data_IF_625308427132
#
_entry.id   IF_625308427132
#
_cell.length_a   1.000
_cell.length_b   1.000
_cell.length_c   1.000
_cell.angle_alpha   90.00
_cell.angle_beta   90.00
_cell.angle_gamma   90.00
#
_symmetry.space_group_name_H-M   'P 1'
#
loop_
_entity.id
_entity.type
_entity.pdbx_description
1 polymer ?
#
# COMPACT_ATOMS: atom_id res chain seq x y z
N UNK A 1 10.32 3.85 10.88
CA UNK A 1 9.61 4.97 10.86
C UNK A 1 8.73 5.60 9.28
N UNK A 2 8.59 4.51 8.64
CA UNK A 2 8.32 5.04 7.11
C UNK A 2 9.45 5.68 6.76
N UNK A 3 10.34 6.51 7.01
CA UNK A 3 11.34 7.29 5.82
C UNK A 3 12.50 6.26 5.84
N UNK A 4 12.66 6.64 3.81
CA UNK A 4 13.99 5.88 3.74
C UNK A 4 15.69 6.39 4.13
N UNK A 5 16.00 5.61 4.98
CA UNK A 5 17.54 6.03 5.34
C UNK A 5 18.64 5.37 4.24
N UNK A 6 18.25 4.20 4.03
CA UNK A 6 19.48 3.63 3.05
C UNK A 6 19.14 3.28 1.82
N UNK A 7 19.95 2.62 0.66
CA UNK A 7 19.76 2.71 -0.78
C UNK A 7 21.02 1.73 -0.89
N UNK A 8 20.97 0.36 -0.88
CA UNK A 8 22.23 -0.80 -1.50
C UNK A 8 23.18 -0.58 0.14
N UNK A 9 22.65 -0.07 1.46
CA UNK A 9 23.40 -0.55 2.97
C UNK A 9 23.88 0.86 2.60
N UNK A 10 23.49 1.84 1.81
CA UNK A 10 24.40 3.47 1.95
C UNK A 10 23.49 4.26 2.36
N UNK A 11 23.58 5.14 3.42
CA UNK A 11 22.91 6.15 3.81
C UNK A 11 22.82 7.00 2.91
N UNK A 12 21.55 7.83 2.58
CA UNK A 12 21.38 8.56 1.65
C UNK A 12 20.06 9.65 2.11
N UNK A 13 20.24 10.83 1.67
CA UNK A 13 19.49 11.88 1.66
C UNK A 13 18.32 11.50 0.52
N UNK A 14 17.37 11.98 0.87
CA UNK A 14 15.79 11.97 0.59
C UNK A 14 15.90 12.49 -1.05
N UNK A 15 16.54 13.36 -1.17
CA UNK A 15 16.80 13.98 -2.57
C UNK A 15 17.20 13.39 -3.17
N UNK A 16 18.65 13.08 -2.87
CA UNK A 16 19.12 11.99 -3.31
C UNK A 16 19.10 10.85 -4.01
N UNK A 17 18.27 10.22 -2.66
CA UNK A 17 17.87 8.99 -3.03
C UNK A 17 16.52 8.90 -4.20
N UNK A 18 15.93 9.65 -4.19
CA UNK A 18 14.77 10.08 -5.20
C UNK A 18 15.70 9.62 -6.93
N UNK A 19 16.70 10.89 -6.93
CA UNK A 19 17.43 11.11 -7.79
C UNK A 19 18.23 9.54 -8.38
N UNK A 20 19.03 8.84 -7.68
CA UNK A 20 19.30 7.98 -7.87
C UNK A 20 18.36 6.44 -8.82
N UNK A 21 17.06 6.49 -7.27
CA UNK A 21 16.21 5.78 -8.45
C UNK A 21 15.72 6.16 -9.45
N UNK A 22 15.27 7.24 -9.61
CA UNK A 22 15.49 7.53 -11.13
C UNK A 22 15.64 7.01 -12.21
N UNK A 23 17.58 7.18 -11.63
CA UNK A 23 18.43 6.70 -12.35
C UNK A 23 17.92 5.57 -12.92
N UNK A 24 18.36 4.70 -12.22
CA UNK A 24 18.55 2.92 -11.82
C UNK A 24 17.56 2.68 -12.19
N UNK A 25 15.96 3.02 -12.55
CA UNK A 25 14.56 2.62 -13.05
C UNK A 25 14.72 3.08 -14.06
N UNK A 26 15.22 4.53 -14.42
CA UNK A 26 15.22 4.81 -16.28
C UNK A 26 15.57 3.69 -16.88
N UNK A 27 17.03 3.27 -16.40
CA UNK A 27 18.12 1.91 -17.49
C UNK A 27 16.88 0.68 -17.53
N UNK A 28 16.11 0.48 -16.30
CA UNK A 28 15.27 -0.43 -16.90
C UNK A 28 14.35 -0.05 -17.19
N UNK A 29 13.74 0.89 -17.91
CA UNK A 29 12.34 1.52 -18.17
C UNK A 29 11.18 1.55 -17.26
N UNK A 30 11.52 1.43 -15.97
CA UNK A 30 10.35 1.64 -15.11
C UNK A 30 9.59 2.86 -15.07
N UNK A 31 8.57 2.66 -14.45
CA UNK A 31 7.44 3.68 -14.00
C UNK A 31 7.04 4.84 -14.86
N UNK A 32 7.04 4.47 -16.56
CA UNK A 32 6.47 4.97 -17.37
C UNK A 32 4.85 4.56 -17.73
N UNK A 33 3.96 5.63 -18.11
CA UNK A 33 2.99 5.68 -17.86
C UNK A 33 1.96 6.31 -19.00
N UNK A 34 0.77 5.79 -19.50
CA UNK A 34 0.12 6.47 -20.03
C UNK A 34 -1.56 6.33 -20.32
N UNK A 35 -1.64 8.05 -19.43
CA UNK A 35 -2.89 7.98 -19.13
C UNK A 35 -3.50 8.77 -20.02
N UNK A 36 -4.93 8.60 -19.55
CA UNK A 36 -6.24 9.91 -20.15
C UNK A 36 -6.97 9.99 -18.51
N UNK A 37 -6.91 11.30 -18.48
CA UNK A 37 -7.05 11.49 -16.87
C UNK A 37 -8.07 12.95 -16.24
N UNK A 38 -8.78 13.03 -15.63
CA UNK A 38 -10.11 14.20 -15.14
C UNK A 38 -9.27 15.60 -14.84
N UNK A 39 -8.51 16.58 -15.68
CA UNK A 39 -8.73 17.54 -14.54
C UNK A 39 -10.24 18.43 -14.32
N UNK A 40 -10.01 19.06 -12.67
CA UNK A 40 -10.67 19.47 -11.88
C UNK A 40 -11.52 20.70 -12.56
N UNK A 41 -10.79 21.17 -13.85
CA UNK A 41 -11.75 22.29 -14.49
C UNK A 41 -13.10 21.48 -15.61
N UNK A 42 -13.05 19.81 -15.52
CA UNK A 42 -13.94 19.11 -15.61
C UNK A 42 -13.38 18.63 -17.55
N UNK A 43 -12.44 18.83 -18.10
CA UNK A 43 -12.18 18.18 -18.93
C UNK A 43 -11.64 17.04 -19.04
N UNK A 44 -11.20 16.08 -20.00
CA UNK A 44 -10.16 15.03 -19.70
C UNK A 44 -8.75 15.57 -20.65
N UNK A 45 -7.75 15.23 -20.19
CA UNK A 45 -6.54 15.01 -20.80
C UNK A 45 -5.86 13.81 -20.95
N UNK A 46 -4.90 13.76 -21.88
CA UNK A 46 -4.10 12.87 -21.54
C UNK A 46 -2.38 13.26 -21.26
N UNK A 47 -2.14 12.37 -20.59
CA UNK A 47 -0.45 12.70 -20.15
C UNK A 47 0.18 11.14 -20.12
N UNK A 48 1.22 11.68 -20.81
CA UNK A 48 2.70 10.48 -20.57
C UNK A 48 3.67 11.19 -19.73
N UNK A 49 3.60 10.22 -18.65
CA UNK A 49 4.59 10.33 -17.62
C UNK A 49 5.58 9.60 -17.04
N UNK A 50 6.61 9.67 -16.74
CA UNK A 50 8.06 9.31 -16.46
C UNK A 50 8.48 9.33 -14.88
N UNK A 51 7.85 8.09 -14.05
CA UNK A 51 7.68 8.44 -12.56
C UNK A 51 9.19 7.02 -11.53
N UNK A 52 10.16 6.77 -12.14
CA UNK A 52 10.75 5.59 -11.91
C UNK A 52 11.22 5.67 -10.50
N UNK A 53 11.74 6.36 -9.65
CA UNK A 53 11.87 6.69 -8.55
C UNK A 53 10.81 6.33 -7.50
N UNK A 54 9.76 7.02 -7.86
CA UNK A 54 8.40 7.11 -6.99
C UNK A 54 7.51 5.93 -7.20
N UNK A 55 7.78 5.08 -8.44
CA UNK A 55 7.40 3.05 -8.54
C UNK A 55 7.86 2.63 -7.82
N UNK A 56 9.27 2.84 -8.01
CA UNK A 56 10.30 1.96 -7.37
C UNK A 56 9.89 2.06 -5.13
N UNK A 57 10.01 2.97 -4.99
CA UNK A 57 9.38 3.89 -3.38
C UNK A 57 8.23 3.19 -3.19
N UNK A 58 7.43 3.18 -4.21
CA UNK A 58 5.73 2.71 -3.57
C UNK A 58 5.91 1.26 -3.65
N UNK A 59 6.70 0.70 -4.55
CA UNK A 59 6.50 -0.72 -4.58
C UNK A 59 7.23 -1.64 -3.32
N UNK A 60 8.06 -0.52 -2.86
CA UNK A 60 8.73 -0.99 -1.64
C UNK A 60 7.99 -0.57 -0.28
N UNK A 61 7.42 0.35 -0.76
CA UNK A 61 6.52 0.97 1.05
C UNK A 61 5.66 0.34 1.00
N UNK A 62 4.56 -0.59 -0.30
CA UNK A 62 3.10 -1.52 -0.34
C UNK A 62 3.43 -2.67 0.21
N UNK A 63 5.04 -3.25 -0.20
CA UNK A 63 5.98 -4.28 0.21
C UNK A 63 6.12 -4.65 1.72
N UNK A 64 6.25 -3.23 2.57
CA UNK A 64 6.49 -3.27 3.82
C UNK A 64 5.03 -3.15 4.38
N UNK A 65 4.33 -2.44 3.84
CA UNK A 65 2.95 -2.42 4.48
C UNK A 65 1.97 -3.56 4.88
N UNK A 66 2.31 -4.32 3.94
CA UNK A 66 2.16 -5.62 3.63
C UNK A 66 2.32 -7.05 5.16
N UNK A 67 3.35 -6.34 5.28
CA UNK A 67 3.70 -6.80 6.48
C UNK A 67 2.98 -6.51 7.61
N UNK A 68 3.65 -5.33 7.95
CA UNK A 68 3.43 -4.50 8.97
C UNK A 68 1.80 -4.00 9.72
N UNK A 69 1.16 -3.56 8.60
CA UNK A 69 -0.75 -3.40 8.38
C UNK A 69 -1.50 -4.77 8.85
N UNK A 70 -2.34 -4.85 10.11
CA UNK A 70 -3.43 -5.15 9.53
C UNK A 70 -4.67 -4.53 8.56
N UNK A 71 -5.94 -5.70 8.21
CA UNK A 71 -6.45 -5.32 7.04
C UNK A 71 -7.30 -4.27 7.29
N UNK A 72 -7.26 -3.86 8.10
CA UNK A 72 -8.16 -2.24 8.47
C UNK A 72 -7.58 -1.04 8.76
N UNK A 73 -6.25 -1.34 9.16
CA UNK A 73 -4.74 -0.54 9.13
C UNK A 73 -4.26 -0.16 7.46
N UNK A 74 -4.10 -1.27 6.97
CA UNK A 74 -4.12 -0.65 5.66
C UNK A 74 -4.95 -0.25 4.40
N UNK A 75 -6.44 -0.93 4.90
CA UNK A 75 -7.70 -0.09 4.56
C UNK A 75 -7.88 1.59 4.55
N UNK A 76 -7.33 1.81 5.70
CA UNK A 76 -7.52 3.47 6.49
C UNK A 76 -6.44 3.83 5.59
N UNK A 77 -5.09 3.51 5.46
CA UNK A 77 -3.88 4.08 5.06
C UNK A 77 -4.50 4.46 3.78
N UNK A 78 -4.56 3.11 2.85
CA UNK A 78 -5.20 3.70 1.72
C UNK A 78 -5.89 4.51 1.47
N UNK A 79 -7.06 5.16 1.82
CA UNK A 79 -8.14 6.00 1.70
C UNK A 79 -7.37 7.51 2.43
N UNK A 80 -7.09 6.98 2.98
CA UNK A 80 -5.83 8.45 3.72
C UNK A 80 -4.81 8.99 2.25
N UNK A 81 -4.26 7.88 1.64
CA UNK A 81 -3.47 8.13 0.39
C UNK A 81 -4.50 9.00 -0.64
N UNK A 82 -5.26 8.32 -0.87
CA UNK A 82 -6.35 8.73 -1.95
C UNK A 82 -6.66 10.21 -1.72
N UNK A 83 -7.12 10.75 -0.67
CA UNK A 83 -7.67 11.64 -0.46
C UNK A 83 -6.37 12.75 -0.35
N UNK A 84 -5.21 12.47 0.47
CA UNK A 84 -3.98 13.29 -0.02
C UNK A 84 -3.80 13.38 -1.43
N UNK A 85 -3.31 12.59 -1.88
CA UNK A 85 -3.36 12.72 -3.41
C UNK A 85 -4.08 14.00 -4.14
N UNK A 86 -5.81 13.52 -4.27
CA UNK A 86 -6.30 14.80 -4.70
C UNK A 86 -6.22 16.03 -4.18
N UNK A 87 -5.96 15.96 -2.81
CA UNK A 87 -5.58 17.38 -2.05
C UNK A 87 -4.26 17.96 -2.89
N UNK A 88 -3.52 17.46 -3.22
CA UNK A 88 -1.93 17.97 -3.52
C UNK A 88 -2.86 17.88 -5.29
N UNK A 89 -3.15 17.45 -5.69
CA UNK A 89 -3.89 17.79 -7.37
C UNK A 89 -4.30 18.96 -7.21
N UNK A 90 -5.74 19.21 -6.48
CA UNK A 90 -6.41 20.41 -6.54
C UNK A 90 -5.40 21.82 -5.82
N UNK A 91 -3.91 21.70 -5.22
CA UNK A 91 -3.44 22.49 -5.14
C UNK A 91 -3.77 22.90 -3.81
N UNK A 92 -4.35 22.04 -2.83
CA UNK A 92 -5.08 22.53 -1.47
C UNK A 92 -4.11 22.21 -0.53
N UNK A 93 -2.58 22.51 -0.70
CA UNK A 93 -1.58 22.05 0.39
C UNK A 93 -1.53 22.98 1.66
N UNK A 94 -2.05 24.16 1.71
CA UNK A 94 -2.15 24.73 3.09
C UNK A 94 -3.34 24.99 3.19
N UNK A 95 -3.99 23.68 3.94
CA UNK A 95 -5.17 23.52 4.46
C UNK A 95 -5.08 22.75 5.52
N UNK A 96 -5.49 22.69 6.70
CA UNK A 96 -6.25 22.04 7.81
C UNK A 96 -6.18 21.01 7.43
N UNK A 97 -7.43 20.32 6.53
CA UNK A 97 -7.12 18.99 6.16
C UNK A 97 -5.56 18.14 5.46
N UNK A 98 -5.15 18.59 5.08
CA UNK A 98 -3.53 18.34 4.75
C UNK A 98 -2.91 18.47 5.97
N UNK A 99 -2.88 18.88 7.21
CA UNK A 99 -2.53 18.62 8.05
C UNK A 99 -2.84 17.57 8.88
N UNK A 100 -4.40 17.28 9.08
CA UNK A 100 -5.00 15.85 9.66
C UNK A 100 -5.06 14.90 9.01
N UNK A 101 -4.00 14.95 7.36
CA UNK A 101 -3.81 13.71 6.65
C UNK A 101 -2.66 12.84 7.26
N UNK A 102 -1.65 14.26 7.13
CA UNK A 102 -0.29 14.03 7.44
C UNK A 102 -0.17 13.62 8.87
N UNK A 103 -0.71 14.52 9.82
CA UNK A 103 -0.72 13.49 10.89
C UNK A 103 -1.48 12.12 11.38
N UNK A 104 -2.15 11.71 10.37
CA UNK A 104 -2.90 10.37 10.00
C UNK A 104 -1.53 9.17 9.47
N UNK A 105 -1.23 9.84 8.42
CA UNK A 105 0.00 9.23 7.53
C UNK A 105 1.08 8.71 8.72
N UNK A 106 1.53 9.55 9.16
CA UNK A 106 3.05 10.08 9.90
C UNK A 106 2.72 8.83 11.33
N UNK A 107 1.04 8.82 12.10
CA UNK A 107 1.33 8.02 13.11
C UNK A 107 1.06 7.00 12.37
N UNK A 108 0.35 6.23 10.94
CA UNK A 108 0.32 4.60 10.47
C UNK A 108 2.15 4.49 10.36
N UNK A 109 2.63 5.13 10.16
CA UNK A 109 4.33 4.78 9.37
C UNK A 109 5.32 4.78 10.53
N UNK A 110 4.24 5.08 11.81
CA UNK A 110 5.49 4.87 13.35
C UNK A 110 5.93 3.60 13.23
N UNK A 111 5.15 2.09 12.51
CA UNK A 111 5.51 0.97 13.01
C UNK A 111 6.06 0.56 11.30
N UNK A 112 5.96 1.37 10.61
CA UNK A 112 6.83 0.99 8.86
C UNK A 112 8.48 1.01 9.16
N UNK A 113 8.88 0.19 9.74
CA UNK A 113 10.51 -0.21 9.78
C UNK A 113 10.47 -1.55 9.04
N UNK A 114 11.88 -1.67 8.08
CA UNK A 114 12.54 -2.96 7.84
C UNK A 114 13.17 -2.70 6.48
N UNK A 115 13.62 -3.80 5.71
CA UNK A 115 14.30 -3.70 4.87
C UNK A 115 13.76 -4.28 3.39
N UNK A 116 13.32 -3.97 2.45
CA UNK A 116 12.59 -4.52 1.41
C UNK A 116 13.75 -4.61 0.19
N UNK A 117 13.89 -5.55 -0.51
CA UNK A 117 14.56 -6.13 -1.80
C UNK A 117 13.73 -5.79 -3.09
N UNK A 118 14.09 -4.95 -3.74
CA UNK A 118 13.18 -4.48 -5.22
C UNK A 118 14.12 -5.44 -6.49
N UNK A 119 13.75 -5.93 -7.27
CA UNK A 119 14.20 -6.31 -8.58
C UNK A 119 13.79 -5.49 -9.45
N UNK A 120 13.99 -4.70 -10.10
CA UNK A 120 14.10 -4.31 -11.51
C UNK A 120 14.24 -5.10 -13.13
N UNK A 121 13.41 -5.14 -13.82
CA UNK A 121 13.53 -5.68 -14.62
C UNK A 121 12.46 -5.61 -16.43
N UNK A 122 13.23 -5.29 -17.27
CA UNK A 122 12.42 -5.05 -18.38
C UNK A 122 10.97 -4.21 -18.34
N UNK A 123 11.13 -2.88 -17.48
CA UNK A 123 9.82 -2.05 -16.98
C UNK A 123 9.51 -2.43 -15.74
N UNK A 124 9.56 -3.73 -15.12
CA UNK A 124 8.74 -4.26 -14.13
C UNK A 124 9.71 -3.99 -12.66
N UNK A 125 8.86 -3.74 -11.63
CA UNK A 125 9.03 -3.68 -10.66
C UNK A 125 8.66 -4.87 -9.72
N UNK A 126 9.70 -5.63 -8.98
CA UNK A 126 8.97 -6.79 -8.24
C UNK A 126 9.81 -6.89 -6.69
N UNK A 127 9.12 -6.36 -6.00
CA UNK A 127 9.38 -7.38 -4.54
C UNK A 127 9.68 -9.00 -4.38
N UNK A 128 11.25 -8.53 -4.23
CA UNK A 128 11.83 -10.22 -3.79
C UNK A 128 12.25 -10.82 -2.46
N UNK A 129 12.22 -9.87 -1.84
CA UNK A 129 12.37 -10.07 -0.24
C UNK A 129 11.91 -8.58 0.43
N UNK A 130 11.40 -9.24 1.34
CA UNK A 130 10.90 -8.06 2.71
C UNK A 130 10.81 -8.85 3.98
N UNK A 131 11.63 -7.76 5.13
CA UNK A 131 11.41 -7.67 6.50
C UNK A 131 11.28 -7.01 7.26
N UNK A 132 10.69 -7.68 8.44
CA UNK A 132 10.37 -6.03 9.37
C UNK A 132 10.48 -6.32 10.77
N UNK A 133 10.70 -5.92 11.53
CA UNK A 133 10.65 -6.68 12.80
C UNK A 133 9.15 -6.61 13.44
N UNK A 134 8.11 -5.38 12.82
CA UNK A 134 6.75 -5.25 13.47
C UNK A 134 5.89 -6.18 12.30
N UNK A 135 6.63 -7.30 11.71
CA UNK A 135 5.88 -8.11 10.98
C UNK A 135 5.01 -8.98 11.80
N UNK A 136 3.44 -8.65 10.89
CA UNK A 136 2.43 -9.57 11.26
C UNK A 136 2.08 -10.74 10.60
N UNK A 137 3.21 -11.75 10.20
CA UNK A 137 3.25 -12.84 9.11
C UNK A 137 3.83 -13.33 9.99
N UNK A 138 3.47 -14.11 10.62
CA UNK A 138 4.23 -15.64 11.10
C UNK A 138 3.80 -17.12 10.45
N UNK A 139 5.19 -17.57 10.20
CA UNK A 139 4.88 -19.14 9.33
C UNK A 139 4.05 -19.94 10.18
N UNK A 140 4.25 -19.84 11.10
CA UNK A 140 3.36 -21.09 12.20
C UNK A 140 2.30 -20.75 11.93
N UNK A 141 1.33 -19.42 11.78
CA UNK A 141 -0.07 -19.10 11.90
C UNK A 141 -0.35 -19.57 10.10
N UNK A 142 0.51 -19.27 9.33
CA UNK A 142 -0.07 -19.04 7.81
C UNK A 142 -0.08 -20.72 6.84
N UNK A 143 0.36 -21.50 7.48
CA UNK A 143 0.34 -23.01 7.29
C UNK A 143 -1.21 -23.27 6.72
N UNK A 144 -1.33 -23.98 5.71
CA UNK A 144 -2.80 -24.52 5.30
C UNK A 144 -2.68 -25.91 5.43
N UNK A 145 -1.41 -26.52 6.03
CA UNK A 145 -1.30 -27.84 6.63
C UNK A 145 -2.29 -27.85 8.02
N UNK A 146 -2.76 -29.08 8.55
CA UNK A 146 -2.72 -29.02 9.93
C UNK A 146 -1.94 -28.00 10.49
N UNK A 147 -2.35 -27.44 11.48
CA UNK A 147 -1.50 -26.61 11.97
C UNK A 147 -2.19 -27.14 13.52
N UNK A 148 -1.49 -26.92 14.51
CA UNK A 148 -1.51 -26.56 16.44
C UNK A 148 -1.79 -25.70 16.65
N UNK A 149 -1.64 -24.20 15.80
CA UNK A 149 -1.18 -23.05 16.55
C UNK A 149 -2.80 -22.30 16.97
N UNK A 150 -3.82 -22.47 15.90
CA UNK A 150 -5.07 -22.83 16.18
C UNK A 150 -6.12 -23.53 15.61
N UNK A 151 -7.58 -23.47 16.36
CA UNK A 151 -8.23 -24.73 15.83
C UNK A 151 -9.10 -24.20 15.19
N UNK A 152 -8.94 -24.79 13.79
CA UNK A 152 -9.93 -24.45 12.26
C UNK A 152 -10.95 -24.67 12.44
N UNK A 153 -11.65 -25.21 13.14
CA UNK A 153 -13.15 -25.57 13.51
C UNK A 153 -13.58 -24.41 13.97
N UNK A 154 -12.97 -23.58 14.85
CA UNK A 154 -13.73 -21.90 15.40
C UNK A 154 -13.99 -20.82 13.77
N UNK A 155 -13.36 -21.28 13.07
CA UNK A 155 -13.77 -20.53 11.66
C UNK A 155 -15.32 -20.91 10.89
N UNK A 156 -15.50 -21.94 11.77
CA UNK A 156 -16.94 -22.03 10.82
C UNK A 156 -17.90 -21.50 12.18
N UNK A 157 -17.86 -20.91 13.01
CA UNK A 157 -18.77 -20.18 13.83
C UNK A 157 -18.26 -18.82 13.56
N UNK A 158 -17.12 -18.24 13.85
CA UNK A 158 -16.86 -17.24 12.87
C UNK A 158 -17.57 -17.22 11.80
N UNK A 159 -17.45 -17.58 10.39
CA UNK A 159 -17.98 -17.59 9.44
C UNK A 159 -20.16 -17.42 9.73
N UNK A 160 -20.53 -18.26 10.51
CA UNK A 160 -22.04 -18.68 10.88
C UNK A 160 -22.13 -16.66 11.29
N UNK A 161 -21.46 -16.31 12.06
CA UNK A 161 -21.71 -15.39 12.52
C UNK A 161 -21.29 -14.11 11.83
N UNK A 162 -20.57 -13.83 11.30
CA UNK A 162 -19.92 -12.56 10.61
C UNK A 162 -21.14 -12.66 9.60
N UNK A 163 -21.99 -13.59 8.66
CA UNK A 163 -22.40 -13.49 7.70
C UNK A 163 -24.30 -13.64 8.11
N UNK A 164 -23.88 -13.33 8.94
CA UNK A 164 -25.49 -13.47 9.63
C UNK A 164 -26.51 -12.69 9.04
N UNK A 165 -26.10 -11.04 8.79
CA UNK A 165 -27.03 -10.06 8.50
C UNK A 165 -27.50 -10.34 6.70
N UNK A 166 -26.17 -10.91 5.67
CA UNK A 166 -26.38 -11.38 4.78
C UNK A 166 -27.23 -12.45 4.70
N UNK A 167 -27.35 -12.89 5.50
CA UNK A 167 -28.17 -14.84 5.40
C UNK A 167 -29.75 -14.49 5.29
N UNK A 168 -29.79 -12.98 6.66
CA UNK A 168 -30.98 -12.38 6.73
C UNK A 168 -31.48 -11.92 5.74
N UNK A 169 -31.17 -11.12 4.95
CA UNK A 169 -30.99 -9.94 3.91
C UNK A 169 -31.25 -11.73 2.70
N UNK A 170 -30.88 -12.64 2.54
CA UNK A 170 -31.53 -13.93 0.97
C UNK A 170 -32.77 -14.44 1.89
N UNK A 171 -33.07 -14.67 3.34
CA UNK A 171 -33.77 -14.95 3.54
C UNK A 171 -35.16 -14.15 3.24
N UNK A 172 -35.35 -12.90 3.59
CA UNK A 172 -36.11 -12.21 2.99
C UNK A 172 -36.37 -12.13 1.85
N UNK A 173 -35.58 -12.07 0.76
CA UNK A 173 -36.11 -12.43 -1.18
C UNK A 173 -36.09 -13.55 -1.22
N UNK A 174 -35.97 -14.37 -0.35
CA UNK A 174 -36.57 -15.78 -0.87
C UNK A 174 -37.98 -15.76 -0.32
N UNK A 175 -39.00 -14.99 0.42
CA UNK A 175 -40.41 -15.04 0.64
C UNK A 175 -41.01 -14.04 0.00
N UNK A 176 -40.44 -12.91 -0.82
CA UNK A 176 -40.80 -12.06 -1.70
C UNK A 176 -41.15 -13.21 -3.42
N UNK A 177 -40.45 -13.81 -3.31
CA UNK A 177 -40.83 -14.71 -4.55
C UNK A 177 -41.63 -16.07 -4.75
#
# INVERSE_FOLDING_TARGET
KGELTQINGNAIAPVAAIELLNEIGSEHGVGRIDIVENRLVGMKSRGCYETPGGTILMAALKGLEALVYDRTSLKYREEVGLEFAQLVYDGRWFTPLKDALLAAATSLAEQLTGDVVIKLYKGNVTVAKRRSPNSLYSEAFATFEGDEVYNQKDAAGFIRLYSLASRIRALHQQQKD
#
